data_IF_383287405002
#
_entry.id   IF_383287405002
#
_cell.length_a   1.000
_cell.length_b   1.000
_cell.length_c   1.000
_cell.angle_alpha   90.00
_cell.angle_beta   90.00
_cell.angle_gamma   90.00
#
_symmetry.space_group_name_H-M   'P 1'
#
loop_
_entity.id
_entity.type
_entity.pdbx_description
1 polymer ?
#
# COMPACT_ATOMS: atom_id res chain seq x y z
N UNK A 1 -9.74 28.06 -27.01
CA UNK A 1 -10.63 27.24 -25.89
C UNK A 1 -9.61 25.94 -26.33
N UNK A 2 -9.51 25.26 -27.12
CA UNK A 2 -9.69 23.81 -27.74
C UNK A 2 -8.32 23.47 -27.52
N UNK A 3 -7.20 24.53 -27.95
CA UNK A 3 -5.67 24.84 -27.97
C UNK A 3 -4.99 24.47 -26.26
N UNK A 4 -6.03 25.74 -25.57
CA UNK A 4 -5.87 25.96 -23.95
C UNK A 4 -5.96 24.49 -23.40
N UNK A 5 -6.98 23.47 -23.65
CA UNK A 5 -7.31 22.06 -23.11
C UNK A 5 -6.20 21.60 -23.29
N UNK A 6 -5.33 21.44 -24.75
CA UNK A 6 -4.75 20.37 -25.19
C UNK A 6 -3.32 21.00 -24.75
N UNK A 7 -2.96 22.04 -25.12
CA UNK A 7 -1.98 22.24 -23.77
C UNK A 7 -1.75 21.84 -22.68
N UNK A 8 -2.76 22.16 -21.95
CA UNK A 8 -2.89 21.88 -20.34
C UNK A 8 -3.17 20.25 -20.40
N UNK A 9 -3.08 19.55 -21.08
CA UNK A 9 -3.39 17.77 -21.08
C UNK A 9 -1.56 17.64 -21.26
N UNK A 10 -1.06 17.95 -22.56
CA UNK A 10 0.18 18.31 -22.69
C UNK A 10 1.29 18.46 -21.31
N UNK A 11 0.69 18.85 -20.73
CA UNK A 11 1.98 19.23 -19.14
C UNK A 11 1.36 18.64 -17.87
N UNK A 12 -0.07 17.74 -18.27
CA UNK A 12 -0.63 17.19 -16.62
C UNK A 12 0.31 15.93 -17.11
N UNK A 13 -0.56 15.37 -18.34
CA UNK A 13 -0.21 13.88 -18.90
C UNK A 13 0.97 12.99 -17.74
N UNK A 14 2.35 13.61 -18.11
CA UNK A 14 3.63 13.17 -17.21
C UNK A 14 3.14 12.98 -15.78
N UNK A 15 2.80 14.19 -15.18
CA UNK A 15 2.30 14.12 -13.91
C UNK A 15 1.33 13.19 -13.90
N UNK A 16 0.46 12.26 -13.98
CA UNK A 16 -0.73 11.60 -14.29
C UNK A 16 0.47 10.00 -14.10
N UNK A 17 0.43 9.97 -14.92
CA UNK A 17 1.56 8.83 -15.24
C UNK A 17 2.60 8.78 -14.07
N UNK A 18 3.18 9.11 -13.72
CA UNK A 18 3.98 9.89 -12.56
C UNK A 18 3.32 9.55 -11.48
N UNK A 19 2.09 9.62 -11.32
CA UNK A 19 1.43 9.15 -9.69
C UNK A 19 0.67 7.87 -10.03
N UNK A 20 0.32 7.44 -10.97
CA UNK A 20 0.02 6.16 -11.04
C UNK A 20 1.13 5.06 -10.69
N UNK A 21 2.57 5.32 -11.28
CA UNK A 21 3.87 4.63 -10.84
C UNK A 21 3.89 4.83 -9.04
N UNK A 22 4.19 5.65 -8.82
CA UNK A 22 4.11 6.42 -7.53
C UNK A 22 3.38 5.33 -6.61
N UNK A 23 1.71 5.37 -6.92
CA UNK A 23 0.99 4.88 -6.18
C UNK A 23 0.83 3.34 -6.71
N UNK A 24 1.71 3.07 -7.58
CA UNK A 24 1.60 1.07 -7.67
C UNK A 24 2.58 1.14 -6.77
N UNK A 25 4.06 1.76 -6.35
CA UNK A 25 5.33 1.43 -5.59
C UNK A 25 4.35 1.47 -4.56
N UNK A 26 3.78 2.17 -3.82
CA UNK A 26 3.38 2.65 -2.52
C UNK A 26 2.15 1.21 -2.23
N UNK A 27 1.43 0.50 -2.73
CA UNK A 27 0.61 -0.55 -3.06
C UNK A 27 1.77 -1.89 -2.86
N UNK A 28 2.76 -2.09 -4.09
CA UNK A 28 3.82 -3.12 -3.45
C UNK A 28 4.36 -2.97 -2.00
N UNK A 29 4.67 -1.81 -1.79
CA UNK A 29 5.49 -1.58 -0.27
C UNK A 29 4.81 -1.75 0.82
N UNK A 30 3.42 -2.01 0.40
CA UNK A 30 2.38 -1.75 1.99
C UNK A 30 2.22 -3.30 1.79
N UNK A 31 2.38 -4.08 0.89
CA UNK A 31 2.23 -5.89 0.94
C UNK A 31 2.63 -6.23 1.81
N UNK A 32 1.56 -6.83 3.03
CA UNK A 32 2.69 -7.60 4.00
C UNK A 32 3.74 -8.48 3.67
N UNK A 33 3.80 -9.48 2.34
CA UNK A 33 5.19 -10.31 2.14
C UNK A 33 6.09 -9.04 2.21
N UNK A 34 6.36 -8.46 1.42
CA UNK A 34 6.92 -7.08 1.35
C UNK A 34 7.55 -6.34 2.09
N UNK A 35 6.49 -5.88 3.12
CA UNK A 35 6.80 -5.21 4.26
C UNK A 35 7.77 -6.44 5.51
N UNK A 36 7.35 -7.44 5.70
CA UNK A 36 7.54 -8.37 6.10
C UNK A 36 9.80 -9.03 5.36
N UNK A 37 9.65 -8.87 4.36
CA UNK A 37 11.08 -8.90 3.72
C UNK A 37 11.93 -7.85 4.38
N UNK A 38 11.71 -6.57 4.09
CA UNK A 38 12.33 -5.57 4.12
C UNK A 38 12.84 -4.85 6.01
N UNK A 39 11.25 -5.53 6.79
CA UNK A 39 11.62 -4.96 8.03
C UNK A 39 12.04 -5.93 9.15
N UNK A 40 11.65 -7.01 8.83
CA UNK A 40 12.11 -7.83 10.03
C UNK A 40 13.16 -8.23 10.02
N UNK A 41 14.53 -8.04 11.40
CA UNK A 41 14.89 -8.65 11.95
C UNK A 41 15.11 -9.53 12.95
N UNK A 42 16.61 -10.30 12.86
CA UNK A 42 16.38 -11.31 13.82
C UNK A 42 16.13 -10.91 15.19
N UNK A 43 15.85 -11.69 16.69
CA UNK A 43 15.42 -11.25 17.48
C UNK A 43 14.41 -10.10 17.98
N UNK A 44 14.11 -9.56 16.70
CA UNK A 44 12.85 -9.07 17.10
C UNK A 44 11.42 -9.19 18.10
N UNK A 45 10.91 -8.95 19.44
CA UNK A 45 9.26 -9.51 19.48
C UNK A 45 8.60 -9.11 18.55
N UNK A 46 7.62 -9.86 18.67
CA UNK A 46 6.46 -9.67 17.98
C UNK A 46 5.85 -8.09 17.90
N UNK A 47 5.75 -7.47 19.35
CA UNK A 47 5.33 -6.08 19.60
C UNK A 47 6.07 -5.28 18.31
N UNK A 48 7.41 -5.43 18.46
CA UNK A 48 8.83 -4.27 17.99
C UNK A 48 8.28 -4.61 16.65
N UNK A 49 7.89 -5.97 15.59
CA UNK A 49 7.89 -5.97 14.12
C UNK A 49 6.22 -5.37 14.14
N UNK A 50 5.31 -5.37 15.12
CA UNK A 50 4.14 -4.63 14.40
C UNK A 50 4.42 -3.15 14.71
N UNK A 51 5.22 -2.67 15.33
CA UNK A 51 5.19 -1.56 15.45
C UNK A 51 6.19 -0.79 14.31
N UNK A 52 7.30 -2.00 14.00
CA UNK A 52 8.10 -1.16 12.85
C UNK A 52 7.12 -1.35 11.23
N UNK A 53 6.31 -2.36 11.56
CA UNK A 53 5.46 -2.53 10.42
C UNK A 53 4.82 -1.20 10.03
N UNK A 54 4.00 -1.10 11.16
CA UNK A 54 2.50 0.05 11.06
C UNK A 54 3.50 1.49 11.07
N UNK A 55 4.72 1.71 11.35
CA UNK A 55 5.66 2.41 11.09
C UNK A 55 6.10 2.76 9.29
N UNK A 56 6.19 1.71 9.27
CA UNK A 56 6.79 1.87 7.55
C UNK A 56 5.74 1.87 7.00
N UNK A 57 4.47 1.63 6.84
CA UNK A 57 3.22 1.66 5.90
C UNK A 57 2.87 3.30 6.20
N UNK A 58 2.67 3.93 7.45
CA UNK A 58 2.22 5.40 7.97
C UNK A 58 3.42 6.31 6.81
N UNK A 59 5.14 5.79 6.86
CA UNK A 59 5.92 6.59 5.96
C UNK A 59 5.91 6.67 4.56
N UNK A 60 5.28 5.33 3.96
CA UNK A 60 4.93 5.25 2.86
C UNK A 60 4.13 5.80 2.24
N UNK A 61 2.58 6.23 3.46
CA UNK A 61 1.50 6.87 3.12
C UNK A 61 2.19 8.45 3.07
N UNK A 62 3.25 8.58 3.83
CA UNK A 62 2.92 9.95 3.62
C UNK A 62 4.26 10.43 2.88
N UNK A 63 4.93 9.50 2.14
CA UNK A 63 5.61 9.76 1.06
C UNK A 63 4.62 10.22 -0.10
N UNK A 64 3.77 9.32 -0.11
CA UNK A 64 2.35 9.27 -1.79
C UNK A 64 1.25 9.87 -1.61
N UNK A 65 1.01 10.66 -0.48
CA UNK A 65 -0.36 10.86 0.26
C UNK A 65 -0.58 12.20 -1.21
N UNK A 66 0.45 13.18 -1.49
CA UNK A 66 0.49 14.49 -2.54
C UNK A 66 -0.34 13.70 -3.81
N UNK A 67 0.23 12.39 -4.13
CA UNK A 67 -0.22 11.79 -5.80
C UNK A 67 -1.70 11.79 -5.72
N UNK A 68 -2.68 11.95 -4.43
CA UNK A 68 -4.40 12.27 -4.67
C UNK A 68 -4.77 13.08 -5.66
N UNK A 69 -4.19 14.16 -5.66
CA UNK A 69 -4.43 15.03 -6.68
C UNK A 69 -4.17 14.84 -7.96
N UNK A 70 -3.47 13.30 -8.83
CA UNK A 70 -3.14 13.39 -9.70
C UNK A 70 -4.31 12.18 -10.52
N UNK A 71 -5.28 11.57 -9.29
CA UNK A 71 -5.93 10.06 -9.55
C UNK A 71 -7.33 10.96 -8.83
N UNK A 72 -8.09 10.17 -9.83
CA UNK A 72 -9.74 9.96 -9.77
C UNK A 72 -10.18 9.92 -7.60
N UNK A 73 -11.07 10.52 -7.17
CA UNK A 73 -11.26 10.18 -6.21
C UNK A 73 -12.22 8.98 -5.96
N UNK A 74 -12.18 8.10 -7.02
CA UNK A 74 -12.65 6.74 -6.74
C UNK A 74 -11.46 5.77 -6.51
N UNK A 75 -10.23 5.72 -7.26
CA UNK A 75 -9.08 5.26 -7.09
C UNK A 75 -8.46 5.46 -5.82
N UNK A 76 -8.43 6.93 -5.20
CA UNK A 76 -7.62 7.61 -4.23
C UNK A 76 -8.81 6.83 -2.69
N UNK A 77 -10.08 6.50 -3.02
CA UNK A 77 -10.61 5.79 -1.66
C UNK A 77 -10.21 4.05 -1.93
N UNK A 78 -9.81 3.79 -2.99
CA UNK A 78 -9.33 1.81 -3.23
C UNK A 78 -7.74 1.94 -2.75
N UNK A 79 -7.13 3.13 -2.65
CA UNK A 79 -5.66 3.08 -2.42
C UNK A 79 -5.81 2.98 -0.74
N UNK A 80 -6.71 3.94 -0.15
CA UNK A 80 -6.60 4.13 1.47
C UNK A 80 -7.15 2.79 1.93
N UNK A 81 -8.40 2.34 1.50
CA UNK A 81 -8.97 0.88 2.08
C UNK A 81 -7.74 -0.08 1.88
N UNK A 82 -6.71 -0.24 1.19
CA UNK A 82 -5.83 -1.30 0.53
C UNK A 82 -4.67 -0.64 1.78
N UNK A 83 -4.52 0.68 2.17
CA UNK A 83 -3.64 0.88 3.64
C UNK A 83 -4.48 0.34 4.83
N UNK A 84 -5.63 0.46 5.24
CA UNK A 84 -6.45 0.04 6.17
C UNK A 84 -6.45 -1.19 6.56
N UNK A 85 -6.77 -2.10 5.16
CA UNK A 85 -6.84 -3.31 5.60
C UNK A 85 -5.25 -4.09 5.84
N UNK A 86 -4.12 -3.82 5.24
CA UNK A 86 -2.82 -3.77 6.28
C UNK A 86 -2.80 -3.60 7.45
N UNK A 87 -2.83 -2.22 7.54
CA UNK A 87 -2.91 -1.87 9.39
C UNK A 87 -3.41 -2.79 9.98
N UNK A 88 -4.72 -2.91 9.54
CA UNK A 88 -5.90 -3.73 10.63
C UNK A 88 -5.20 -5.12 10.96
N UNK A 89 -4.55 -5.93 9.37
CA UNK A 89 -4.40 -7.41 9.28
C UNK A 89 -3.35 -7.39 10.15
N UNK A 90 -2.11 -6.48 10.48
CA UNK A 90 -1.00 -6.44 11.36
C UNK A 90 -1.64 -6.25 12.47
N UNK A 91 -2.12 -5.22 12.90
CA UNK A 91 -2.83 -5.08 14.12
C UNK A 91 -3.26 -6.40 15.01
N UNK A 92 -4.30 -7.03 14.28
CA UNK A 92 -5.33 -8.45 14.59
C UNK A 92 -4.74 -9.33 14.63
N UNK A 93 -3.24 -9.69 13.71
CA UNK A 93 -3.03 -10.74 14.09
C UNK A 93 -1.65 -11.35 15.02
N UNK A 94 -0.90 -9.31 15.06
CA UNK A 94 -0.17 -9.39 16.70
C UNK A 94 -0.78 -8.82 17.68
N UNK A 95 -2.13 -8.66 17.93
CA UNK A 95 -2.89 -9.31 19.09
C UNK A 95 -3.16 -10.45 19.40
N UNK A 96 -3.25 -11.47 18.60
CA UNK A 96 -3.45 -12.72 18.79
C UNK A 96 -1.88 -13.83 19.09
N UNK A 97 -1.19 -13.05 18.33
CA UNK A 97 0.48 -13.38 18.60
C UNK A 97 0.55 -13.26 20.14
N UNK A 98 0.28 -12.25 20.30
CA UNK A 98 0.65 -11.66 21.56
C UNK A 98 2.21 -10.79 21.51
N UNK A 99 2.05 -9.61 21.92
CA UNK A 99 3.55 -8.48 22.11
C UNK A 99 5.08 -9.38 22.30
N UNK A 100 4.85 -10.15 23.35
CA UNK A 100 6.11 -10.75 23.79
C UNK A 100 6.51 -11.86 23.62
N UNK A 101 5.79 -12.93 22.26
CA UNK A 101 6.36 -13.54 21.69
C UNK A 101 7.49 -13.25 20.24
N UNK A 102 8.06 -14.35 19.86
CA UNK A 102 9.28 -13.87 18.49
C UNK A 102 8.62 -13.42 17.73
N UNK A 103 8.94 -12.39 17.14
CA UNK A 103 8.52 -11.86 15.59
C UNK A 103 8.58 -12.38 14.50
N UNK A 104 9.23 -13.43 14.76
CA UNK A 104 9.02 -14.95 13.68
C UNK A 104 7.75 -15.65 13.70
N UNK A 105 7.17 -15.75 14.79
CA UNK A 105 5.68 -15.84 14.62
C UNK A 105 4.38 -15.16 14.20
N UNK A 106 4.90 -14.01 14.69
CA UNK A 106 3.80 -12.97 13.94
C UNK A 106 4.21 -13.01 12.50
N UNK A 107 5.74 -12.83 11.63
CA UNK A 107 5.53 -12.79 10.52
C UNK A 107 4.71 -14.36 9.79
N UNK A 108 4.86 -15.26 10.37
CA UNK A 108 4.63 -16.85 10.11
C UNK A 108 2.58 -16.42 10.08
N UNK A 109 2.25 -16.07 11.21
CA UNK A 109 0.62 -15.64 11.37
C UNK A 109 0.22 -15.16 10.45
N UNK A 110 0.84 -13.78 9.85
CA UNK A 110 1.00 -12.86 8.86
C UNK A 110 0.79 -13.69 7.12
N UNK A 111 1.85 -14.15 7.42
CA UNK A 111 1.89 -14.99 5.89
C UNK A 111 0.43 -15.80 5.23
N UNK A 112 0.25 -16.69 6.46
CA UNK A 112 -0.66 -17.27 6.50
C UNK A 112 -2.18 -17.19 6.52
N UNK A 113 -1.71 -15.78 7.23
CA UNK A 113 -3.41 -15.22 7.02
C UNK A 113 -3.59 -14.30 5.70
N UNK A 114 -2.67 -13.81 4.88
CA UNK A 114 -2.08 -13.15 3.42
C UNK A 114 -2.62 -14.56 2.95
N UNK A 115 -2.20 -15.86 2.51
CA UNK A 115 -2.37 -16.81 1.87
C UNK A 115 -3.74 -17.65 1.60
N UNK A 116 -4.43 -17.42 2.81
CA UNK A 116 -6.02 -17.93 3.16
C UNK A 116 -7.10 -16.96 2.67
N UNK A 117 -6.53 -16.01 1.79
CA UNK A 117 -7.46 -14.32 1.03
C UNK A 117 -7.45 -14.72 -0.41
N UNK A 118 -8.49 -14.81 -0.73
CA UNK A 118 -8.35 -14.64 -2.40
C UNK A 118 -8.26 -13.37 -3.39
N UNK A 119 -8.42 -12.60 -2.54
CA UNK A 119 -8.36 -11.11 -3.02
C UNK A 119 -7.72 -10.06 -1.65
N UNK A 120 -6.27 -9.69 -2.10
CA UNK A 120 -6.02 -8.76 -1.35
C UNK A 120 -6.73 -7.25 -1.28
N UNK A 121 -7.07 -6.14 -0.34
CA UNK A 121 -7.47 -4.81 -1.43
C UNK A 121 -5.98 -4.47 -1.93
N UNK A 122 -4.74 -4.67 -1.54
CA UNK A 122 -3.46 -4.49 -2.33
C UNK A 122 -3.35 -4.77 -3.99
N UNK A 123 -3.60 -5.75 -4.35
CA UNK A 123 -3.89 -6.22 -5.75
C UNK A 123 -4.99 -5.88 -6.24
N UNK A 124 -6.00 -5.01 -5.20
CA UNK A 124 -7.45 -4.81 -6.18
C UNK A 124 -7.08 -3.23 -6.66
N UNK A 125 -6.30 -2.07 -5.66
CA UNK A 125 -6.04 -1.46 -5.49
C UNK A 125 -4.66 -1.20 -6.80
N UNK A 126 -3.61 -2.16 -7.07
CA UNK A 126 -3.04 -2.31 -8.31
C UNK A 126 -3.56 -2.57 -9.64
N UNK A 127 -4.72 -3.17 -9.31
CA UNK A 127 -5.79 -3.38 -10.48
C UNK A 127 -6.79 -2.01 -10.78
N UNK A 128 -6.88 -1.42 -10.39
CA UNK A 128 -7.34 -0.49 -10.23
C UNK A 128 -7.01 0.91 -10.80
N UNK A 129 -5.23 0.87 -10.39
CA UNK A 129 -4.19 1.93 -10.84
C UNK A 129 -4.22 1.78 -12.46
N UNK A 130 -3.83 0.35 -13.12
CA UNK A 130 -4.16 -0.18 -14.10
C UNK A 130 -5.07 0.15 -15.06
N UNK A 131 -6.11 -0.03 -14.24
CA UNK A 131 -7.39 0.58 -15.56
C UNK A 131 -7.62 1.91 -15.41
N UNK A 132 -7.40 2.97 -14.58
CA UNK A 132 -7.61 4.60 -14.53
C UNK A 132 -6.29 4.88 -15.54
N UNK A 133 -4.76 4.34 -15.56
CA UNK A 133 -3.83 4.44 -16.18
C UNK A 133 -4.22 4.60 -18.07
N UNK A 134 -4.79 2.94 -17.92
CA UNK A 134 -4.93 3.01 -19.76
C UNK A 134 -6.07 3.88 -20.09
N UNK A 135 -7.18 4.16 -19.28
CA UNK A 135 -7.42 5.25 -19.90
C UNK A 135 -6.86 6.65 -19.99
N UNK A 136 -5.95 6.87 -19.60
CA UNK A 136 -4.66 8.14 -20.09
C UNK A 136 -4.35 8.03 -20.89
N UNK A 137 -3.99 6.74 -20.64
CA UNK A 137 -2.80 6.36 -22.25
C UNK A 137 -3.79 5.93 -23.50
#
# INVERSE_FOLDING_TARGET
>A
MAELRKSQLETTLPLKLQAYERLSMFCERIAIPNLLLRIRKDGMTAGELRVALLLAIQQEYEHNITQQVYVSEQLWQIIKMARDEAVNMIALVAEKVGSKAEGKELAQALFNVVNQREALAVEKALSAIKKEAAIVL
#
